data_IF_665981310488
#
_entry.id   IF_665981310488
#
_cell.length_a   1.000
_cell.length_b   1.000
_cell.length_c   1.000
_cell.angle_alpha   90.00
_cell.angle_beta   90.00
_cell.angle_gamma   90.00
#
_symmetry.space_group_name_H-M   'P 1'
#
loop_
_entity.id
_entity.type
_entity.pdbx_description
1 polymer ?
#
# COMPACT_ATOMS: atom_id res chain seq x y z
N UNK A 1 -1.53 -22.41 -18.71
CA UNK A 1 -2.80 -21.41 -19.19
C UNK A 1 -3.44 -20.10 -17.89
N UNK A 2 -2.96 -18.98 -18.15
CA UNK A 2 -2.97 -18.21 -17.00
C UNK A 2 -4.64 -18.38 -17.04
N UNK A 3 -5.33 -18.11 -18.04
CA UNK A 3 -6.88 -18.08 -17.31
C UNK A 3 -7.87 -19.29 -17.77
N UNK A 4 -6.88 -20.66 -17.66
CA UNK A 4 -7.73 -21.79 -18.04
C UNK A 4 -9.21 -21.56 -17.30
N UNK A 5 -10.36 -22.14 -18.21
CA UNK A 5 -11.47 -22.56 -17.59
C UNK A 5 -12.48 -21.77 -17.06
N UNK A 6 -11.98 -20.18 -17.48
CA UNK A 6 -12.77 -19.02 -17.48
C UNK A 6 -14.21 -18.85 -18.31
N UNK A 7 -15.20 -18.27 -18.27
CA UNK A 7 -15.98 -17.57 -19.15
C UNK A 7 -16.05 -16.97 -20.19
N UNK A 8 -14.87 -15.61 -19.27
CA UNK A 8 -14.16 -14.56 -20.21
C UNK A 8 -12.98 -14.72 -21.29
N UNK A 9 -13.30 -14.47 -22.31
CA UNK A 9 -12.42 -14.94 -23.65
C UNK A 9 -11.02 -13.17 -22.97
N UNK A 10 -9.73 -13.15 -23.52
CA UNK A 10 -8.50 -12.15 -23.27
C UNK A 10 -8.81 -11.64 -23.48
N UNK A 11 -9.83 -10.23 -23.66
CA UNK A 11 -9.51 -9.10 -24.20
C UNK A 11 -10.11 -7.81 -23.32
N UNK A 12 -9.65 -6.49 -23.73
CA UNK A 12 -10.30 -5.41 -22.67
C UNK A 12 -12.05 -5.20 -23.93
N UNK A 13 -12.81 -6.22 -23.37
CA UNK A 13 -14.19 -6.19 -24.40
C UNK A 13 -14.81 -5.33 -23.72
N UNK A 14 -14.75 -3.80 -24.24
CA UNK A 14 -15.33 -2.59 -23.89
C UNK A 14 -16.50 -2.97 -25.16
N UNK A 15 -17.30 -3.67 -25.17
CA UNK A 15 -19.14 -3.96 -25.46
C UNK A 15 -19.86 -2.76 -25.06
N UNK A 16 -20.52 -2.23 -25.74
CA UNK A 16 -21.17 -0.99 -25.15
C UNK A 16 -22.21 -1.19 -24.27
N UNK A 17 -22.88 -2.61 -23.46
CA UNK A 17 -23.30 -2.51 -22.81
C UNK A 17 -22.88 -3.56 -21.19
N UNK A 18 -21.84 -3.39 -21.58
CA UNK A 18 -20.64 -4.17 -19.88
C UNK A 18 -19.71 -3.42 -19.26
N UNK A 19 -20.23 -2.18 -18.54
CA UNK A 19 -18.79 -1.35 -18.17
C UNK A 19 -17.42 -2.15 -17.21
N UNK A 20 -17.93 -3.55 -17.20
CA UNK A 20 -16.59 -4.00 -16.02
C UNK A 20 -15.76 -5.28 -17.12
N UNK A 21 -14.40 -4.93 -16.58
CA UNK A 21 -13.42 -5.68 -17.67
C UNK A 21 -13.22 -6.81 -17.24
N UNK A 22 -13.03 -8.12 -18.29
CA UNK A 22 -13.17 -9.59 -17.71
C UNK A 22 -12.29 -9.83 -16.56
N UNK A 23 -12.92 -10.84 -15.87
CA UNK A 23 -12.67 -11.24 -14.73
C UNK A 23 -10.45 -11.46 -14.95
N UNK A 24 -10.04 -12.34 -16.24
CA UNK A 24 -9.60 -12.29 -16.51
C UNK A 24 -8.27 -11.89 -16.97
N UNK A 25 -8.77 -10.22 -17.23
CA UNK A 25 -7.74 -8.76 -17.70
C UNK A 25 -7.62 -8.43 -16.28
N UNK A 26 -8.49 -8.46 -15.09
CA UNK A 26 -8.56 -7.94 -13.95
C UNK A 26 -7.42 -8.36 -12.97
N UNK A 27 -7.23 -9.93 -13.56
CA UNK A 27 -6.14 -10.58 -12.53
C UNK A 27 -4.95 -10.84 -12.85
N UNK A 28 -4.79 -10.34 -14.48
CA UNK A 28 -3.46 -10.39 -15.08
C UNK A 28 -2.85 -9.13 -15.34
N UNK A 29 -3.95 -7.91 -15.37
CA UNK A 29 -3.07 -6.76 -15.82
C UNK A 29 -3.39 -5.89 -14.40
N UNK A 30 -4.57 -5.64 -14.12
CA UNK A 30 -4.90 -4.80 -12.91
C UNK A 30 -4.13 -5.09 -11.83
N UNK A 31 -4.74 -5.96 -11.38
CA UNK A 31 -3.57 -6.51 -9.93
C UNK A 31 -2.63 -6.63 -9.45
N UNK A 32 -1.44 -6.93 -10.79
CA UNK A 32 -0.26 -5.97 -10.51
C UNK A 32 0.68 -4.90 -10.91
N UNK A 33 -0.37 -4.58 -11.45
CA UNK A 33 -0.31 -2.85 -11.74
C UNK A 33 0.27 -1.47 -10.90
N UNK A 34 -0.37 -1.73 -9.71
CA UNK A 34 0.24 -0.86 -8.80
C UNK A 34 1.53 -1.23 -8.27
N UNK A 35 1.95 -2.81 -8.43
CA UNK A 35 3.00 -3.55 -7.70
C UNK A 35 4.13 -3.06 -8.79
N UNK A 36 3.68 -2.95 -9.78
CA UNK A 36 4.60 -2.33 -11.03
C UNK A 36 4.60 -1.06 -11.29
N UNK A 37 3.93 -0.18 -11.04
CA UNK A 37 4.35 0.89 -10.45
C UNK A 37 5.14 1.41 -9.35
N UNK A 38 5.18 0.71 -8.21
CA UNK A 38 5.71 0.74 -7.12
C UNK A 38 7.30 0.09 -7.50
N UNK A 39 7.32 -0.91 -8.06
CA UNK A 39 8.89 -1.59 -8.92
C UNK A 39 9.32 -0.38 -9.76
N UNK A 40 8.58 0.13 -10.17
CA UNK A 40 9.21 1.25 -11.27
C UNK A 40 9.62 2.57 -10.35
N UNK A 41 8.70 2.71 -9.43
CA UNK A 41 9.45 4.33 -8.71
C UNK A 41 10.47 4.14 -7.65
N UNK A 42 10.67 2.87 -7.27
CA UNK A 42 11.22 2.44 -6.23
C UNK A 42 13.21 2.79 -6.68
N UNK A 43 13.58 2.34 -8.12
CA UNK A 43 15.04 2.50 -8.49
C UNK A 43 15.04 4.14 -8.32
N UNK A 44 14.18 4.97 -9.33
CA UNK A 44 14.13 5.91 -9.66
C UNK A 44 13.89 7.10 -8.27
N UNK A 45 13.23 7.24 -7.68
CA UNK A 45 13.55 7.77 -5.92
C UNK A 45 14.53 7.30 -5.20
N UNK A 46 15.47 6.16 -5.06
CA UNK A 46 16.77 5.79 -4.77
C UNK A 46 17.79 6.77 -5.44
N UNK A 47 18.06 6.91 -6.79
CA UNK A 47 18.47 7.52 -8.33
C UNK A 47 18.57 9.13 -7.16
N UNK A 48 17.25 9.43 -7.34
CA UNK A 48 17.12 10.79 -6.94
C UNK A 48 17.43 11.23 -5.50
N UNK A 49 17.56 10.29 -4.16
CA UNK A 49 17.90 10.33 -3.16
C UNK A 49 19.38 10.41 -3.00
N UNK A 50 19.82 9.97 -3.69
CA UNK A 50 21.58 9.80 -3.88
C UNK A 50 22.18 10.59 -4.44
N UNK A 51 21.57 11.29 -5.18
CA UNK A 51 21.65 12.78 -5.94
C UNK A 51 21.21 13.80 -5.52
N UNK A 52 20.43 13.89 -4.37
CA UNK A 52 20.32 15.17 -3.73
C UNK A 52 20.87 15.49 -2.63
N UNK A 53 21.45 14.43 -2.19
CA UNK A 53 22.13 13.91 -0.95
C UNK A 53 23.62 14.66 -1.31
N UNK A 54 24.17 14.29 -2.47
CA UNK A 54 26.02 14.70 -2.89
C UNK A 54 25.48 16.29 -2.65
N UNK A 55 24.21 16.79 -3.86
CA UNK A 55 24.52 18.43 -3.16
C UNK A 55 24.15 19.38 -1.81
N UNK A 56 23.65 18.28 -0.87
CA UNK A 56 23.17 19.26 0.58
C UNK A 56 23.41 18.61 1.48
N UNK A 57 25.36 17.99 1.58
CA UNK A 57 25.45 17.25 2.95
C UNK A 57 25.79 18.41 3.75
N UNK A 58 24.77 18.62 4.32
CA UNK A 58 25.28 19.51 5.74
C UNK A 58 25.15 18.65 7.35
N UNK A 59 26.36 18.30 7.53
CA UNK A 59 26.85 17.46 8.56
C UNK A 59 26.07 18.12 9.92
N UNK A 60 25.36 19.39 10.53
CA UNK A 60 25.11 19.62 11.57
C UNK A 60 23.72 19.02 12.06
N UNK A 61 22.88 18.53 11.42
CA UNK A 61 21.78 17.73 12.08
C UNK A 61 21.39 16.42 12.71
N UNK A 62 22.18 16.20 12.50
CA UNK A 62 22.73 13.94 13.31
C UNK A 62 22.11 13.98 14.71
N UNK A 63 22.58 15.14 14.99
CA UNK A 63 22.21 14.93 16.44
C UNK A 63 21.23 15.32 16.99
N UNK A 64 20.43 15.77 16.66
CA UNK A 64 18.96 16.16 17.27
C UNK A 64 18.04 15.39 17.06
N UNK A 65 17.88 14.19 16.81
CA UNK A 65 17.20 13.30 16.83
C UNK A 65 16.93 12.62 18.14
N UNK A 66 16.34 13.36 18.93
CA UNK A 66 15.85 13.15 20.44
C UNK A 66 14.59 12.07 20.58
N UNK A 67 14.78 11.10 21.23
CA UNK A 67 13.99 9.88 21.21
C UNK A 67 12.09 10.30 21.35
N UNK A 68 11.84 9.72 20.74
CA UNK A 68 10.17 10.75 21.51
C UNK A 68 9.28 9.48 22.02
N UNK A 69 9.28 10.03 23.28
CA UNK A 69 8.12 9.76 25.12
C UNK A 69 6.94 8.90 24.19
N UNK A 70 7.07 7.85 23.32
CA UNK A 70 5.81 7.32 22.90
C UNK A 70 5.81 6.12 22.35
N UNK A 71 6.58 4.74 23.33
CA UNK A 71 6.46 3.59 22.58
C UNK A 71 5.49 2.96 22.81
N UNK A 72 4.40 3.03 23.67
CA UNK A 72 3.20 2.40 23.78
C UNK A 72 2.54 2.15 22.03
N UNK A 73 1.74 3.94 22.02
CA UNK A 73 0.88 3.40 20.95
C UNK A 73 1.22 3.38 19.67
N UNK A 74 2.84 3.85 19.51
CA UNK A 74 3.28 3.82 18.11
C UNK A 74 3.45 2.69 18.35
N UNK A 75 3.84 1.48 18.90
CA UNK A 75 4.29 -0.40 18.94
C UNK A 75 2.94 -0.97 18.85
N UNK A 76 1.84 -0.47 19.86
CA UNK A 76 0.45 -0.74 18.80
C UNK A 76 0.08 -0.64 17.67
N UNK A 77 0.02 0.45 17.27
CA UNK A 77 -0.35 0.75 15.47
C UNK A 77 0.29 0.03 14.81
N UNK A 78 2.51 0.10 15.06
CA UNK A 78 2.86 -0.50 14.42
C UNK A 78 2.60 -2.16 14.69
N UNK A 79 2.44 -2.54 15.46
CA UNK A 79 1.78 -4.44 15.55
C UNK A 79 0.60 -4.50 14.64
N UNK A 80 -0.07 -3.65 14.96
CA UNK A 80 -1.81 -4.00 13.84
C UNK A 80 -1.52 -4.12 12.93
N UNK A 81 -0.28 -2.60 12.53
CA UNK A 81 -0.03 -2.51 10.83
C UNK A 81 0.42 -3.83 10.26
N UNK A 82 1.79 -4.51 11.24
CA UNK A 82 2.44 -6.11 10.38
C UNK A 82 1.20 -7.50 10.59
N UNK A 83 0.15 -7.27 11.45
CA UNK A 83 -0.95 -8.25 11.87
C UNK A 83 -1.73 -8.20 10.80
N UNK A 84 -2.25 -6.95 10.15
CA UNK A 84 -2.98 -6.92 8.65
C UNK A 84 -2.31 -7.01 7.63
N UNK A 85 -1.29 -6.95 7.59
CA UNK A 85 -0.14 -7.50 6.23
C UNK A 85 -0.32 -9.12 5.81
N UNK A 86 -0.03 -9.77 7.28
CA UNK A 86 0.01 -11.05 7.63
C UNK A 86 -1.22 -11.26 7.37
N UNK A 87 -2.37 -11.17 7.76
CA UNK A 87 -3.56 -11.39 7.35
C UNK A 87 -4.14 -11.26 5.89
N UNK A 88 -3.35 -10.11 5.36
CA UNK A 88 -4.08 -10.38 3.45
C UNK A 88 -3.15 -11.22 2.94
N UNK A 89 -1.71 -11.18 3.38
CA UNK A 89 -1.27 -12.53 3.08
C UNK A 89 -1.96 -13.76 2.87
N UNK A 90 -2.84 -14.15 4.23
CA UNK A 90 -3.27 -15.61 4.71
C UNK A 90 -4.75 -15.58 3.85
N UNK A 91 -5.16 -14.27 3.99
CA UNK A 91 -6.39 -14.25 2.66
C UNK A 91 -6.23 -14.46 1.47
N UNK A 92 -5.13 -13.81 0.55
CA UNK A 92 -4.78 -14.05 -0.52
C UNK A 92 -4.04 -15.20 -1.09
N UNK A 93 -3.52 -16.07 -0.17
CA UNK A 93 -3.20 -18.08 0.15
C UNK A 93 -4.59 -18.42 0.16
N UNK A 94 -5.58 -18.48 0.88
CA UNK A 94 -6.87 -18.84 1.20
C UNK A 94 -7.61 -18.41 -0.53
N UNK A 95 -7.95 -17.46 -1.53
CA UNK A 95 -8.43 -17.34 -2.65
C UNK A 95 -7.06 -18.08 -3.08
N UNK A 96 -6.19 -18.17 -3.71
CA UNK A 96 -5.03 -18.94 -4.27
C UNK A 96 -5.62 -20.17 -4.37
N UNK A 97 -5.83 -21.01 -3.05
CA UNK A 97 -5.83 -22.27 -2.77
C UNK A 97 -7.73 -22.84 -3.01
N UNK A 98 -8.23 -22.01 -2.76
CA UNK A 98 -9.79 -22.23 -3.60
C UNK A 98 -9.71 -22.10 -4.78
N UNK A 99 -9.26 -21.23 -5.54
CA UNK A 99 -9.12 -21.28 -6.73
C UNK A 99 -8.50 -22.59 -7.82
N UNK A 100 -7.53 -22.88 -7.10
CA UNK A 100 -6.57 -23.67 -7.43
C UNK A 100 -7.78 -25.39 -7.20
N UNK A 101 -8.05 -25.64 -6.15
CA UNK A 101 -9.45 -26.73 -6.17
C UNK A 101 -10.50 -26.56 -7.24
N UNK A 102 -10.54 -25.50 -7.51
CA UNK A 102 -11.48 -25.54 -8.77
C UNK A 102 -10.94 -25.83 -10.18
N UNK A 103 -9.61 -25.68 -10.34
CA UNK A 103 -8.71 -25.53 -11.76
C UNK A 103 -9.20 -24.45 -12.30
N UNK A 104 -9.04 -23.59 -11.63
CA UNK A 104 -9.29 -22.36 -12.63
C UNK A 104 -7.88 -21.66 -12.75
N UNK A 105 -7.84 -20.55 -13.71
CA UNK A 105 -6.40 -20.02 -13.97
C UNK A 105 -6.34 -18.92 -12.61
N UNK A 106 -5.43 -18.74 -12.13
CA UNK A 106 -4.31 -18.37 -10.90
C UNK A 106 -4.31 -16.70 -11.17
N UNK A 107 -4.53 -16.20 -12.63
CA UNK A 107 -3.98 -15.55 -13.17
C UNK A 107 -2.36 -14.62 -12.56
N UNK A 108 -2.05 -13.68 -12.13
CA UNK A 108 -0.95 -12.64 -11.40
C UNK A 108 -1.45 -12.80 -10.07
N UNK A 109 -2.38 -13.09 -9.76
CA UNK A 109 -2.76 -12.85 -8.07
C UNK A 109 -1.40 -13.08 -7.29
N UNK A 110 0.05 -14.26 -7.71
CA UNK A 110 0.86 -14.11 -6.37
C UNK A 110 1.62 -12.76 -6.81
N UNK A 111 1.37 -12.15 -7.65
CA UNK A 111 2.36 -11.29 -7.79
C UNK A 111 2.13 -9.95 -6.91
N UNK A 112 0.48 -9.49 -5.96
CA UNK A 112 0.25 -8.92 -5.01
C UNK A 112 1.04 -8.96 -3.77
N UNK A 113 2.11 -10.55 -3.48
CA UNK A 113 2.92 -10.79 -2.82
C UNK A 113 3.86 -9.59 -2.55
N UNK A 114 4.31 -9.42 -3.62
CA UNK A 114 5.59 -8.69 -3.81
C UNK A 114 5.34 -7.39 -3.42
N UNK A 115 4.27 -6.77 -3.74
CA UNK A 115 3.53 -5.43 -3.25
C UNK A 115 2.92 -5.63 -1.96
N UNK A 116 2.71 -6.25 -1.06
CA UNK A 116 2.83 -6.38 0.30
C UNK A 116 4.46 -6.73 0.96
N UNK A 117 5.06 -7.35 0.78
CA UNK A 117 6.22 -7.26 1.34
C UNK A 117 7.68 -6.09 0.84
N UNK A 118 7.05 -5.46 -0.06
CA UNK A 118 7.60 -4.45 -0.58
C UNK A 118 7.40 -2.68 0.63
N UNK A 119 5.83 -3.11 0.69
CA UNK A 119 5.15 -2.37 1.74
C UNK A 119 5.43 -2.16 2.89
N UNK A 120 5.68 -3.41 3.61
CA UNK A 120 5.97 -3.73 4.89
C UNK A 120 7.55 -3.61 4.92
N UNK A 121 8.16 -3.92 3.98
CA UNK A 121 9.99 -3.85 4.28
C UNK A 121 10.26 -2.33 4.06
N UNK A 122 9.38 -1.01 3.29
CA UNK A 122 9.53 0.32 3.26
C UNK A 122 8.84 0.33 4.84
N UNK A 123 7.93 0.34 5.03
CA UNK A 123 7.48 0.55 6.38
C UNK A 123 8.34 0.51 7.63
N UNK A 124 9.09 -0.88 7.36
CA UNK A 124 9.81 -1.49 8.47
C UNK A 124 11.33 -0.48 8.58
N UNK A 125 11.84 -0.22 7.52
CA UNK A 125 12.89 0.35 7.43
C UNK A 125 12.59 1.88 7.22
N UNK A 126 11.51 2.24 7.31
CA UNK A 126 10.93 4.00 7.20
C UNK A 126 11.29 4.38 5.98
N UNK A 127 11.42 3.64 5.00
CA UNK A 127 12.07 4.57 3.78
C UNK A 127 13.62 3.90 3.19
N UNK A 128 14.27 3.21 4.65
CA UNK A 128 15.44 2.75 4.50
C UNK A 128 16.25 4.39 4.94
N UNK A 129 16.17 4.77 6.54
CA UNK A 129 16.92 5.31 7.65
C UNK A 129 16.59 7.15 6.85
N UNK A 130 15.19 7.03 6.46
CA UNK A 130 14.39 8.30 5.99
C UNK A 130 15.02 8.86 5.09
N UNK A 131 16.08 8.02 3.99
CA UNK A 131 16.78 8.59 3.02
C UNK A 131 15.88 8.59 1.96
N UNK A 132 14.78 8.24 2.22
CA UNK A 132 13.71 8.12 0.46
C UNK A 132 12.50 8.82 1.02
N UNK A 133 12.42 10.45 0.82
CA UNK A 133 11.49 11.27 1.73
C UNK A 133 10.65 10.63 1.16
N UNK A 134 9.64 10.26 -0.07
CA UNK A 134 8.34 9.60 -0.88
C UNK A 134 7.89 8.52 -0.75
N UNK A 135 8.95 7.52 0.77
CA UNK A 135 8.13 6.42 0.58
C UNK A 135 6.93 5.91 1.17
N UNK A 136 6.69 7.04 1.85
CA UNK A 136 4.98 6.72 1.85
C UNK A 136 4.26 7.16 0.72
N UNK A 137 4.48 7.52 -0.24
CA UNK A 137 3.74 7.87 -1.12
C UNK A 137 4.05 6.71 -2.85
N UNK A 138 4.73 5.58 -2.56
CA UNK A 138 4.88 4.19 -2.58
C UNK A 138 4.11 3.34 -1.74
N UNK A 139 4.14 3.59 -0.56
CA UNK A 139 3.00 2.70 -0.09
C UNK A 139 1.46 3.09 0.06
N UNK A 140 1.68 4.33 -0.14
CA UNK A 140 0.04 4.98 -0.45
C UNK A 140 -0.39 4.63 -1.79
N UNK A 141 0.51 4.02 -3.01
CA UNK A 141 0.15 3.20 -4.27
C UNK A 141 -0.34 1.61 -3.98
N UNK A 142 0.57 1.31 -3.15
CA UNK A 142 0.27 0.03 -3.22
C UNK A 142 -1.45 -0.25 -2.33
N UNK A 143 -1.07 0.62 -1.29
CA UNK A 143 -2.58 0.25 -0.48
C UNK A 143 -3.97 0.92 -1.09
N UNK A 144 -3.54 2.12 -1.40
CA UNK A 144 -5.15 2.11 -2.71
C UNK A 144 -5.05 1.63 -3.87
N UNK A 145 -4.27 1.39 -4.36
CA UNK A 145 -4.23 0.63 -5.74
C UNK A 145 -4.53 -1.14 -5.34
N UNK A 146 -4.26 -1.47 -4.34
CA UNK A 146 -4.47 -3.16 -4.00
C UNK A 146 -5.89 -3.17 -3.24
N UNK A 147 -6.10 -1.72 -2.78
CA UNK A 147 -8.06 -1.03 -2.03
C UNK A 147 -8.88 -1.60 -3.61
N UNK A 148 -8.20 -0.63 -4.59
CA UNK A 148 -9.09 0.31 -5.84
C UNK A 148 -9.19 -1.39 -6.93
N UNK A 149 -8.34 -1.84 -7.17
CA UNK A 149 -8.29 -3.35 -7.67
C UNK A 149 -9.27 -4.25 -6.98
N UNK A 150 -9.30 -4.88 -5.87
CA UNK A 150 -9.81 -5.88 -5.01
C UNK A 150 -11.68 -5.25 -4.82
N UNK A 151 -11.77 -3.74 -4.98
CA UNK A 151 -12.83 -3.25 -5.23
C UNK A 151 -13.44 -3.73 -6.66
N UNK A 152 -13.07 -3.57 -7.28
CA UNK A 152 -13.43 -3.42 -8.99
C UNK A 152 -13.54 -5.48 -9.32
N UNK A 153 -12.55 -5.68 -8.63
CA UNK A 153 -12.85 -7.52 -8.92
C UNK A 153 -14.14 -7.78 -7.39
N UNK A 154 -14.48 -7.01 -6.51
CA UNK A 154 -16.01 -7.60 -5.88
C UNK A 154 -16.84 -6.86 -6.58
N UNK A 155 -16.95 -5.66 -7.59
CA UNK A 155 -18.20 -5.29 -8.26
C UNK A 155 -18.17 -6.31 -9.63
N UNK A 156 -17.16 -6.87 -10.24
CA UNK A 156 -16.82 -7.95 -11.23
C UNK A 156 -17.91 -9.02 -10.88
N UNK A 157 -17.37 -9.91 -9.86
CA UNK A 157 -18.23 -10.55 -9.09
C UNK A 157 -19.51 -10.65 -8.84
N UNK A 158 -19.89 -9.87 -8.72
CA UNK A 158 -21.26 -9.38 -8.19
C UNK A 158 -22.19 -9.43 -9.60
N UNK A 159 -21.35 -8.50 -10.41
CA UNK A 159 -22.24 -8.43 -11.91
C UNK A 159 -22.10 -9.76 -12.40
N UNK A 160 -21.11 -10.73 -12.49
CA UNK A 160 -21.52 -12.18 -13.13
C UNK A 160 -22.61 -12.92 -12.43
N UNK A 161 -22.96 -12.38 -11.05
CA UNK A 161 -24.34 -12.98 -10.87
C UNK A 161 -24.24 -14.44 -9.77
N UNK A 162 -24.95 -14.34 -9.22
CA UNK A 162 -25.21 -15.81 -7.98
C UNK A 162 -25.18 -17.17 -9.18
N UNK A 163 -25.61 -16.75 -10.36
CA UNK A 163 -26.00 -18.45 -11.15
C UNK A 163 -24.84 -18.68 -11.96
N UNK A 164 -23.51 -18.01 -11.42
CA UNK A 164 -22.15 -18.69 -12.37
C UNK A 164 -21.78 -19.78 -11.97
N UNK A 165 -21.98 -19.91 -10.40
CA UNK A 165 -21.04 -21.29 -10.07
C UNK A 165 -21.76 -21.90 -9.11
N UNK A 166 -23.37 -22.09 -9.19
CA UNK A 166 -24.33 -22.86 -7.85
C UNK A 166 -24.00 -23.85 -8.18
N UNK A 167 -23.06 -25.19 -7.03
CA UNK A 167 -22.90 -26.10 -6.87
C UNK A 167 -21.31 -27.02 -6.52
N UNK A 168 -20.36 -25.41 -7.10
CA UNK A 168 -19.10 -25.60 -7.10
C UNK A 168 -18.35 -25.59 -5.62
N UNK A 169 -17.35 -25.74 -4.94
CA UNK A 169 -16.64 -26.16 -4.15
C UNK A 169 -16.05 -24.72 -3.90
N UNK A 170 -16.37 -23.40 -4.40
CA UNK A 170 -16.06 -22.15 -4.53
C UNK A 170 -16.84 -21.41 -4.74
N UNK A 171 -18.15 -21.19 -4.32
CA UNK A 171 -19.29 -19.97 -5.25
C UNK A 171 -18.43 -18.73 -4.96
N UNK A 172 -18.88 -18.26 -6.07
CA UNK A 172 -19.03 -16.79 -5.92
C UNK A 172 -19.28 -16.29 -5.25
N UNK A 173 -20.44 -16.05 -4.12
CA UNK A 173 -20.58 -15.59 -3.00
C UNK A 173 -19.70 -15.57 -2.26
N UNK A 174 -18.72 -16.80 -1.95
CA UNK A 174 -17.95 -16.77 -0.76
C UNK A 174 -16.52 -16.32 -1.78
N UNK A 175 -16.04 -16.47 -2.88
CA UNK A 175 -15.48 -15.44 -3.29
C UNK A 175 -15.35 -13.86 -3.15
N UNK A 176 -16.76 -13.53 -3.52
CA UNK A 176 -16.65 -12.03 -3.06
C UNK A 176 -16.78 -11.42 -1.63
N UNK A 177 -16.97 -12.42 -0.42
CA UNK A 177 -16.55 -12.38 0.54
C UNK A 177 -14.92 -11.63 0.82
N UNK A 178 -14.48 -13.26 0.31
CA UNK A 178 -12.92 -13.13 0.49
C UNK A 178 -12.41 -11.80 0.12
N UNK A 179 -12.68 -11.78 -1.39
CA UNK A 179 -12.16 -10.27 -1.98
C UNK A 179 -12.41 -8.94 -1.11
N UNK A 180 -13.62 -8.79 -0.53
CA UNK A 180 -14.02 -7.61 -0.32
C UNK A 180 -13.28 -7.41 1.46
N UNK A 181 -13.00 -8.79 1.95
CA UNK A 181 -12.33 -8.44 3.17
C UNK A 181 -10.64 -7.85 3.08
N UNK A 182 -10.20 -8.34 1.80
CA UNK A 182 -9.17 -8.39 1.12
C UNK A 182 -9.23 -6.62 1.01
N UNK A 183 -10.16 -6.16 0.38
CA UNK A 183 -10.16 -4.61 -0.02
C UNK A 183 -10.51 -3.90 1.60
N UNK A 184 -11.11 -4.17 2.40
CA UNK A 184 -11.21 -4.17 3.82
C UNK A 184 -9.70 -4.32 4.49
N UNK A 185 -8.86 -4.89 4.73
CA UNK A 185 -7.68 -4.56 5.16
C UNK A 185 -6.31 -3.98 3.83
N UNK A 186 -6.66 -4.02 2.98
CA UNK A 186 -5.88 -2.93 2.28
C UNK A 186 -6.55 -1.57 2.81
N UNK A 187 -7.40 -1.12 3.21
CA UNK A 187 -7.68 0.25 3.22
C UNK A 187 -7.53 0.82 4.59
N UNK A 188 -7.57 -0.49 5.25
CA UNK A 188 -7.25 -0.32 6.40
C UNK A 188 -5.76 -0.57 6.98
N UNK A 189 -4.95 -1.21 6.15
CA UNK A 189 -3.13 -0.57 6.22
C UNK A 189 -2.88 0.51 5.58
N UNK A 190 -3.81 1.57 4.72
CA UNK A 190 -3.66 2.44 4.11
C UNK A 190 -4.26 3.94 5.14
N UNK A 191 -5.23 3.29 5.72
CA UNK A 191 -5.67 4.52 6.75
C UNK A 191 -4.49 4.62 8.34
N UNK A 192 -4.08 3.57 8.12
CA UNK A 192 -2.91 3.27 9.46
C UNK A 192 -1.88 4.37 9.00
N UNK A 193 -1.32 3.80 7.64
CA UNK A 193 0.18 4.77 7.46
C UNK A 193 -0.59 5.98 7.35
N UNK A 194 -1.70 6.62 6.53
CA UNK A 194 -1.94 8.05 6.46
C UNK A 194 -1.96 8.51 7.86
N UNK A 195 -2.76 7.97 9.09
CA UNK A 195 -2.71 8.50 10.31
C UNK A 195 -1.25 8.96 10.93
N UNK A 196 0.00 7.50 10.52
CA UNK A 196 1.48 7.67 11.07
C UNK A 196 1.80 8.40 10.26
N UNK A 197 1.63 8.82 9.13
CA UNK A 197 1.82 10.18 8.39
C UNK A 197 1.59 11.79 8.83
N UNK A 198 0.46 11.60 8.96
CA UNK A 198 0.02 13.42 9.57
C UNK A 198 0.15 13.36 10.54
N UNK A 199 0.77 12.19 11.65
CA UNK A 199 1.29 12.44 13.08
C UNK A 199 2.91 12.85 12.70
N UNK A 200 3.66 12.56 12.08
CA UNK A 200 4.86 13.22 11.39
C UNK A 200 4.81 14.33 11.25
N UNK A 201 3.81 14.84 10.06
CA UNK A 201 4.27 16.33 9.72
C UNK A 201 3.72 16.80 10.75
N UNK A 202 2.31 17.02 11.73
CA UNK A 202 2.12 17.42 12.78
C UNK A 202 2.95 17.89 14.07
N UNK A 203 3.99 16.97 14.23
CA UNK A 203 5.65 16.95 14.79
C UNK A 203 6.27 18.08 14.68
N UNK A 204 6.44 17.50 13.67
CA UNK A 204 7.96 18.51 12.55
C UNK A 204 7.15 19.83 12.83
N UNK A 205 5.67 20.68 12.67
CA UNK A 205 5.08 21.68 12.68
C UNK A 205 5.53 22.30 14.19
N UNK A 206 4.99 21.37 15.41
CA UNK A 206 5.25 21.84 16.62
C UNK A 206 6.40 22.70 17.09
N UNK A 207 7.50 21.62 16.32
CA UNK A 207 9.02 21.70 17.09
C UNK A 207 9.55 23.40 16.26
N UNK A 208 9.28 23.32 14.85
CA UNK A 208 9.63 24.55 13.88
C UNK A 208 8.79 25.88 14.76
N UNK A 209 7.12 25.90 15.24
CA UNK A 209 6.75 27.38 16.15
C UNK A 209 7.37 27.49 17.41
N UNK A 210 8.18 26.66 17.82
CA UNK A 210 9.09 26.71 19.10
C UNK A 210 10.23 26.94 19.28
N UNK A 211 10.99 26.74 17.83
CA UNK A 211 12.24 27.70 17.63
C UNK A 211 12.12 28.96 17.49
N UNK A 212 11.14 30.04 16.76
CA UNK A 212 10.75 30.96 16.32
C UNK A 212 10.32 31.98 17.84
N UNK A 213 10.26 31.60 18.82
CA UNK A 213 9.60 31.75 20.13
C UNK A 213 10.99 32.14 21.06
N UNK A 214 12.50 32.27 20.25
CA UNK A 214 12.78 32.68 21.11
C UNK A 214 13.63 34.41 20.97
N UNK A 215 12.82 35.16 21.79
CA UNK A 215 13.29 36.49 21.95
C UNK A 215 14.58 36.88 22.25
N UNK A 216 15.72 36.84 20.99
CA UNK A 216 16.78 37.68 21.26
C UNK A 216 16.68 39.00 21.60
N UNK A 217 16.69 39.39 23.01
CA UNK A 217 16.44 40.22 23.58
C UNK A 217 17.47 40.99 23.73
N UNK A 218 17.18 42.61 23.40
CA UNK A 218 18.71 43.50 23.28
C UNK A 218 19.40 43.48 24.74
N UNK A 219 20.75 43.56 24.23
CA UNK A 219 21.68 44.16 25.38
C UNK A 219 22.77 44.35 24.11
N UNK A 220 23.10 45.93 23.45
CA UNK A 220 24.30 45.91 22.83
C UNK A 220 24.30 47.72 22.61
N UNK A 221 23.62 48.25 23.82
CA UNK A 221 24.10 49.43 23.82
C UNK A 221 23.85 50.52 25.05
N UNK A 222 25.06 50.68 25.74
CA UNK A 222 25.09 51.21 26.71
C UNK A 222 26.00 50.58 27.51
N UNK A 223 27.49 51.03 27.07
CA UNK A 223 28.73 50.81 27.65
C UNK A 223 29.92 52.28 27.31
N UNK A 224 29.88 53.12 27.95
CA UNK A 224 30.20 54.40 28.81
C UNK A 224 31.73 53.74 27.96
#
# INVERSE_FOLDING_TARGET
MLCSNRPDDFGPQFTLSSPIPTTCFVDVILVPLPVWIALALLPILILVSLHSRKANYNPSTAHLHLQPLRSCLYTITTTIYYVLIVCNILMQTLEIVRLSLIHFGIGLLPFAYVGLIIGGALHWSNGVQGRIQIWQGINAVIWLGGTTISVVKVVGLVKEGINGRKGSKYPISDQTIDVAVMAGVYAGIGMLEAILGLWRVNRGRSCGSLATASPVQHEALGGK
#
